data_IF_681138703500
#
_entry.id   IF_681138703500
#
_cell.length_a   1.000
_cell.length_b   1.000
_cell.length_c   1.000
_cell.angle_alpha   90.00
_cell.angle_beta   90.00
_cell.angle_gamma   90.00
#
_symmetry.space_group_name_H-M   'P 1'
#
loop_
_entity.id
_entity.type
_entity.pdbx_description
1 polymer ?
#
# COMPACT_ATOMS: atom_id res chain seq x y z
N UNK A 1 6.40 50.21 24.14
CA UNK A 1 5.13 49.51 24.24
C UNK A 1 4.93 48.60 22.77
N UNK A 2 4.80 47.59 22.90
CA UNK A 2 4.76 46.60 21.17
C UNK A 2 3.04 46.90 21.57
N UNK A 3 2.38 47.73 20.20
CA UNK A 3 1.02 47.54 20.18
C UNK A 3 0.80 46.18 18.69
N UNK A 4 -0.40 45.63 19.70
CA UNK A 4 -0.30 44.24 18.50
C UNK A 4 -1.74 45.24 17.46
N UNK A 5 -1.05 45.64 16.51
CA UNK A 5 -2.06 46.07 15.11
C UNK A 5 -2.64 44.81 14.60
N UNK A 6 -3.92 44.63 14.57
CA UNK A 6 -5.19 44.07 14.01
C UNK A 6 -5.24 44.79 12.60
N UNK A 7 -5.01 43.91 11.70
CA UNK A 7 -5.62 44.37 10.35
C UNK A 7 -7.35 43.43 9.94
N UNK A 8 -7.80 44.24 10.48
CA UNK A 8 -9.56 43.96 9.89
C UNK A 8 -9.35 44.11 8.55
N UNK A 9 -9.59 43.20 7.69
CA UNK A 9 -9.60 42.83 6.59
C UNK A 9 -11.46 42.64 6.42
N UNK A 10 -12.56 43.62 5.74
CA UNK A 10 -13.84 43.14 5.85
C UNK A 10 -14.55 43.47 4.54
N UNK A 11 -14.52 42.65 3.69
CA UNK A 11 -14.53 42.48 2.47
C UNK A 11 -16.06 42.87 1.79
N UNK A 12 -16.23 43.96 1.31
CA UNK A 12 -17.36 44.21 0.26
C UNK A 12 -16.45 44.69 -1.01
N UNK A 13 -15.46 44.22 -1.02
CA UNK A 13 -14.64 44.57 -2.50
C UNK A 13 -13.39 44.40 -2.26
N UNK A 14 -12.88 44.06 -3.29
CA UNK A 14 -11.53 43.75 -3.19
C UNK A 14 -10.39 45.01 -2.89
N UNK A 15 -9.72 44.74 -1.75
CA UNK A 15 -9.18 45.67 -0.81
C UNK A 15 -7.56 45.40 -1.49
N UNK A 16 -7.13 46.68 -2.31
CA UNK A 16 -6.04 46.87 -2.71
C UNK A 16 -4.80 46.80 -1.31
N UNK A 17 -3.48 45.79 -1.49
CA UNK A 17 -2.94 46.15 0.24
C UNK A 17 -1.63 46.00 -0.46
N UNK A 18 -1.41 47.57 -1.74
CA UNK A 18 -0.23 47.72 -2.23
C UNK A 18 0.56 48.71 -1.25
N UNK A 19 -0.27 49.51 -0.14
CA UNK A 19 0.22 50.53 0.51
C UNK A 19 0.97 49.27 2.04
N UNK A 20 0.49 48.27 2.19
CA UNK A 20 0.53 47.80 3.38
C UNK A 20 1.88 46.55 3.50
N UNK A 21 2.16 46.20 2.32
CA UNK A 21 3.23 45.63 2.34
C UNK A 21 4.15 44.96 0.63
N UNK A 22 5.57 45.42 0.98
CA UNK A 22 6.38 45.31 -0.15
C UNK A 22 5.99 44.07 -1.55
N UNK A 23 5.29 44.90 -2.83
CA UNK A 23 4.43 44.13 -3.41
C UNK A 23 5.46 42.75 -4.45
N UNK A 24 6.16 42.43 -4.00
CA UNK A 24 7.50 41.67 -4.28
C UNK A 24 8.17 40.68 -2.93
N UNK A 25 7.40 39.30 -2.45
CA UNK A 25 7.44 39.12 -1.82
C UNK A 25 7.24 39.45 -0.22
N UNK A 26 6.40 39.63 0.07
CA UNK A 26 6.20 39.97 1.62
C UNK A 26 6.32 39.17 2.58
N UNK A 27 7.07 39.15 3.78
CA UNK A 27 7.21 38.39 4.84
C UNK A 27 6.84 38.97 6.15
N UNK A 28 6.07 37.90 6.62
CA UNK A 28 4.83 38.05 8.09
C UNK A 28 6.14 37.25 9.02
N UNK A 29 6.52 37.62 10.13
CA UNK A 29 6.68 37.10 11.05
C UNK A 29 5.74 37.10 12.36
N UNK A 30 5.50 35.74 12.63
CA UNK A 30 4.13 35.66 13.83
C UNK A 30 3.38 34.61 12.78
N UNK A 31 1.83 34.61 13.87
CA UNK A 31 1.10 33.73 13.33
C UNK A 31 0.35 34.27 12.19
N UNK A 32 0.03 34.44 11.06
CA UNK A 32 -0.99 35.12 9.76
C UNK A 32 -2.40 34.38 10.29
N UNK A 33 -3.33 35.16 10.30
CA UNK A 33 -5.04 34.43 10.53
C UNK A 33 -5.57 34.80 9.63
N UNK A 34 -6.37 33.89 9.04
CA UNK A 34 -7.13 33.99 7.85
C UNK A 34 -8.50 33.59 7.96
N UNK A 35 -9.73 34.36 8.24
CA UNK A 35 -11.11 33.91 8.72
C UNK A 35 -11.65 32.52 8.03
N UNK A 36 -11.68 32.94 6.36
CA UNK A 36 -12.30 32.07 5.36
C UNK A 36 -11.19 31.16 4.63
N UNK A 37 -11.70 30.61 3.49
CA UNK A 37 -10.60 29.73 2.71
C UNK A 37 -9.16 30.47 2.12
N UNK A 38 -7.91 29.80 2.54
CA UNK A 38 -6.55 30.08 1.51
C UNK A 38 -6.78 29.00 0.35
N UNK A 39 -6.75 29.82 -0.96
CA UNK A 39 -6.79 29.43 -2.36
C UNK A 39 -5.15 29.48 -2.64
N UNK A 40 -4.49 28.38 -3.41
CA UNK A 40 -3.64 28.29 -3.80
C UNK A 40 -3.49 28.59 -5.53
N UNK A 41 -2.82 28.97 -6.35
CA UNK A 41 -2.40 28.41 -7.33
C UNK A 41 -2.21 27.21 -7.79
N UNK A 42 -2.78 26.38 -9.33
CA UNK A 42 -2.00 25.13 -9.32
C UNK A 42 -0.76 25.09 -9.12
N UNK A 43 0.26 24.29 -8.29
CA UNK A 43 1.58 24.32 -8.36
C UNK A 43 1.66 23.39 -9.41
N UNK A 44 3.40 23.13 -9.79
CA UNK A 44 3.65 22.51 -10.85
C UNK A 44 4.77 21.26 -9.87
N UNK A 45 5.14 20.32 -10.67
CA UNK A 45 6.09 19.56 -10.14
C UNK A 45 7.41 19.86 -9.67
N UNK A 46 8.30 20.93 -10.80
CA UNK A 46 9.18 21.61 -10.51
C UNK A 46 8.92 23.01 -10.05
N UNK A 47 7.74 23.65 -9.39
CA UNK A 47 7.31 24.95 -8.78
C UNK A 47 6.37 24.12 -7.99
N UNK A 48 5.96 23.67 -6.68
CA UNK A 48 5.10 23.55 -6.12
C UNK A 48 4.51 25.05 -5.71
N UNK A 49 2.84 24.83 -5.34
CA UNK A 49 2.02 25.57 -5.04
C UNK A 49 2.45 26.08 -3.11
N UNK A 50 3.08 25.12 -2.61
CA UNK A 50 3.37 25.35 -1.35
C UNK A 50 5.39 24.91 -1.40
N UNK A 51 6.21 25.58 -1.15
CA UNK A 51 7.50 24.71 -1.08
C UNK A 51 8.50 25.39 -0.10
N UNK A 52 9.50 25.24 0.07
CA UNK A 52 10.17 25.34 1.07
C UNK A 52 11.59 26.46 -0.16
N UNK A 53 12.06 27.76 0.86
CA UNK A 53 12.71 28.80 0.51
C UNK A 53 13.89 28.36 -0.27
N UNK A 54 14.71 27.20 0.54
CA UNK A 54 15.72 26.83 -0.28
C UNK A 54 15.65 25.63 -1.11
N UNK A 55 14.44 24.78 -1.26
CA UNK A 55 14.05 23.78 -1.42
C UNK A 55 12.91 23.73 -2.56
N UNK A 56 13.27 24.74 -3.47
CA UNK A 56 11.79 25.49 -4.34
C UNK A 56 10.69 24.64 -4.85
N UNK A 57 11.49 23.54 -5.42
CA UNK A 57 11.21 21.92 -5.96
C UNK A 57 10.64 20.76 -5.20
N UNK A 58 10.47 21.30 -3.59
CA UNK A 58 9.63 20.20 -3.20
C UNK A 58 8.68 20.90 -1.58
N UNK A 59 7.45 20.06 -2.25
CA UNK A 59 6.03 20.66 -1.08
C UNK A 59 5.23 20.03 -1.76
N UNK A 60 3.79 20.64 -2.02
CA UNK A 60 2.49 20.65 -2.10
C UNK A 60 1.81 21.05 -3.00
N UNK A 61 1.64 20.65 -4.24
CA UNK A 61 0.69 20.77 -5.47
C UNK A 61 -0.95 20.22 -5.64
N UNK A 62 -1.37 20.62 -6.74
CA UNK A 62 -2.39 20.45 -7.38
C UNK A 62 -2.05 19.88 -8.83
N UNK A 63 -2.02 18.58 -8.89
CA UNK A 63 -1.61 18.28 -10.69
C UNK A 63 -2.23 17.42 -11.80
N UNK A 64 -3.78 17.23 -11.08
CA UNK A 64 -4.37 17.06 -11.60
C UNK A 64 -5.90 17.26 -10.51
N UNK A 65 -7.34 17.06 -11.49
CA UNK A 65 -7.91 17.76 -10.59
C UNK A 65 -8.54 16.31 -9.76
N UNK A 66 -9.50 16.87 -8.54
CA UNK A 66 -9.75 16.02 -7.59
C UNK A 66 -8.42 14.88 -6.70
N UNK A 67 -7.34 16.00 -6.77
CA UNK A 67 -6.11 15.43 -6.02
C UNK A 67 -5.23 16.28 -4.77
N UNK A 68 -4.51 16.22 -4.53
CA UNK A 68 -3.43 16.41 -3.63
C UNK A 68 -2.29 15.68 -3.78
N UNK A 69 -1.09 16.61 -4.16
CA UNK A 69 0.32 15.74 -4.44
C UNK A 69 1.13 16.35 -3.77
N UNK A 70 2.20 15.19 -3.39
CA UNK A 70 3.15 15.60 -2.45
C UNK A 70 4.55 15.59 -3.49
N UNK A 71 5.30 16.69 -3.46
CA UNK A 71 6.17 16.56 -4.23
C UNK A 71 7.49 16.49 -3.80
N UNK A 72 8.56 15.95 -4.28
CA UNK A 72 10.00 15.90 -3.07
C UNK A 72 11.18 16.15 -5.03
N UNK A 73 11.77 16.91 -4.62
CA UNK A 73 13.22 16.98 -5.61
C UNK A 73 12.24 17.18 -7.20
N UNK A 74 11.17 18.13 -7.22
CA UNK A 74 10.48 18.05 -8.46
C UNK A 74 10.05 17.35 -9.04
N UNK A 75 9.76 16.14 -8.42
CA UNK A 75 8.90 14.89 -8.34
C UNK A 75 8.03 14.36 -7.78
N UNK A 76 6.51 13.99 -8.52
CA UNK A 76 5.80 13.72 -7.58
C UNK A 76 5.62 13.07 -6.89
N UNK A 77 5.61 12.24 -5.77
CA UNK A 77 5.98 10.99 -5.21
C UNK A 77 5.12 10.09 -4.25
N UNK A 78 3.68 11.25 -4.18
CA UNK A 78 2.56 10.24 -3.87
C UNK A 78 1.65 11.81 -4.16
N UNK A 79 0.28 10.94 -4.61
CA UNK A 79 -1.16 11.24 -5.20
C UNK A 79 -2.27 10.47 -4.36
N UNK A 80 -3.01 11.38 -3.48
CA UNK A 80 -4.24 11.17 -2.59
C UNK A 80 -5.55 11.56 -3.68
N UNK A 81 -5.67 10.73 -4.40
CA UNK A 81 -7.13 11.28 -5.43
C UNK A 81 -8.28 10.30 -5.22
N UNK A 82 -9.41 11.17 -5.35
CA UNK A 82 -11.12 10.35 -5.24
C UNK A 82 -11.10 10.54 -7.33
N UNK A 83 -12.03 9.62 -7.19
CA UNK A 83 -12.51 9.34 -8.50
C UNK A 83 -14.19 9.36 -7.92
N UNK A 84 -14.79 10.55 -9.01
CA UNK A 84 -15.83 11.42 -9.31
C UNK A 84 -16.91 10.03 -8.54
N UNK A 85 -17.38 10.22 -7.22
CA UNK A 85 -18.47 9.26 -6.31
C UNK A 85 -17.53 8.23 -5.40
N UNK A 86 -16.28 8.64 -5.57
CA UNK A 86 -15.60 7.31 -4.04
C UNK A 86 -16.63 7.29 -3.03
N UNK A 87 -16.85 6.45 -2.27
CA UNK A 87 -17.37 6.33 -0.96
C UNK A 87 -16.46 5.59 0.02
N UNK A 88 -15.43 4.88 -0.54
CA UNK A 88 -14.24 4.15 0.24
C UNK A 88 -12.77 4.42 -0.08
N UNK A 89 -12.24 4.51 0.49
CA UNK A 89 -10.95 5.11 0.71
C UNK A 89 -9.53 4.32 1.82
N UNK A 90 -8.86 4.99 2.10
CA UNK A 90 -7.48 4.32 3.22
C UNK A 90 -7.25 5.80 3.94
N UNK A 91 -7.17 4.77 5.50
CA UNK A 91 -7.07 5.28 6.55
C UNK A 91 -5.40 4.98 6.76
N UNK A 92 -4.30 5.92 7.28
CA UNK A 92 -3.49 5.25 7.38
C UNK A 92 -2.88 6.24 9.06
N UNK A 93 -2.80 4.97 9.92
CA UNK A 93 -2.93 5.35 11.42
C UNK A 93 -1.26 5.16 12.10
N UNK A 94 -0.99 6.44 12.58
CA UNK A 94 0.45 5.66 13.11
C UNK A 94 0.23 5.35 14.53
N UNK A 95 1.38 4.22 15.21
CA UNK A 95 1.06 3.48 16.35
C UNK A 95 2.09 4.01 17.62
N UNK A 96 1.39 4.20 18.48
CA UNK A 96 2.82 4.04 19.92
C UNK A 96 3.95 3.29 19.61
N UNK A 97 4.49 3.50 20.50
CA UNK A 97 5.82 2.86 20.83
C UNK A 97 5.87 0.99 21.12
N UNK A 98 6.33 0.44 20.35
CA UNK A 98 6.06 -1.01 20.25
C UNK A 98 5.18 -1.82 19.52
N UNK A 99 4.21 -0.97 18.65
CA UNK A 99 3.74 -1.24 17.80
C UNK A 99 3.27 -1.19 16.52
N UNK A 100 3.29 -1.55 15.53
CA UNK A 100 3.29 -1.29 13.86
C UNK A 100 2.37 -0.03 13.59
N UNK A 101 2.60 0.52 12.63
CA UNK A 101 1.15 1.54 12.05
C UNK A 101 0.54 0.68 11.06
N UNK A 102 -0.71 1.02 11.08
CA UNK A 102 -1.60 0.33 10.55
C UNK A 102 -2.17 0.94 9.18
N UNK A 103 -2.49 0.38 7.79
CA UNK A 103 -3.00 0.94 6.72
C UNK A 103 -4.53 0.04 6.70
N UNK A 104 -6.24 1.33 6.97
CA UNK A 104 -7.10 0.55 6.91
C UNK A 104 -7.95 0.62 5.79
N UNK A 105 -8.41 -0.36 5.42
CA UNK A 105 -9.53 0.08 4.12
C UNK A 105 -10.54 0.89 4.87
N UNK A 106 -10.85 1.87 4.82
CA UNK A 106 -12.76 2.44 5.32
C UNK A 106 -13.36 2.99 4.19
N UNK A 107 -15.00 3.11 4.43
CA UNK A 107 -16.00 3.38 3.67
C UNK A 107 -17.26 3.28 4.02
N UNK A 108 -18.17 3.40 3.44
CA UNK A 108 -19.40 3.17 3.49
C UNK A 108 -20.43 1.88 3.19
N UNK A 109 -18.85 1.26 2.28
CA UNK A 109 -19.74 -0.37 1.79
C UNK A 109 -19.28 -1.18 2.82
N UNK A 110 -19.88 -2.61 3.00
CA UNK A 110 -19.74 -3.74 4.06
C UNK A 110 -18.70 -4.52 3.06
N UNK A 111 -18.14 -4.84 2.49
CA UNK A 111 -16.77 -5.25 2.30
C UNK A 111 -15.66 -4.81 0.98
N UNK A 112 -14.58 -4.62 1.64
CA UNK A 112 -13.76 -3.95 0.51
C UNK A 112 -12.39 -4.58 1.13
N UNK A 113 -11.85 -4.31 0.44
CA UNK A 113 -10.18 -4.77 0.40
C UNK A 113 -9.76 -3.81 0.11
N UNK A 114 -8.19 -4.43 -0.59
CA UNK A 114 -7.02 -3.41 -0.89
C UNK A 114 -6.68 -4.02 -2.38
N UNK A 115 -6.31 -3.09 -3.35
CA UNK A 115 -5.48 -3.90 -4.75
C UNK A 115 -4.21 -3.06 -4.54
N UNK A 116 -3.35 -4.07 -4.44
CA UNK A 116 -1.97 -3.56 -4.97
C UNK A 116 -1.58 -3.81 -6.47
N UNK A 117 -1.48 -2.55 -7.04
CA UNK A 117 -0.84 -2.66 -8.19
C UNK A 117 0.89 -2.67 -8.31
N UNK A 118 1.17 -3.35 -9.64
CA UNK A 118 2.71 -3.11 -9.92
C UNK A 118 2.69 -3.03 -11.20
N UNK A 119 3.33 -2.20 -11.45
CA UNK A 119 3.31 -1.41 -13.11
C UNK A 119 4.16 -2.72 -14.12
N UNK A 120 3.76 -3.38 -15.48
CA UNK A 120 4.69 -3.90 -15.79
C UNK A 120 5.46 -5.41 -15.55
N UNK A 121 6.10 -5.29 -15.85
CA UNK A 121 6.93 -6.70 -15.45
C UNK A 121 7.83 -6.24 -13.62
N UNK A 122 7.12 -5.22 -13.16
CA UNK A 122 7.42 -5.52 -11.54
C UNK A 122 6.82 -5.98 -10.70
N UNK A 123 7.43 -6.82 -9.81
CA UNK A 123 6.96 -7.68 -8.52
C UNK A 123 6.66 -6.99 -7.50
N UNK A 124 5.57 -7.87 -6.06
CA UNK A 124 5.32 -7.32 -4.88
C UNK A 124 7.00 -8.07 -3.79
N UNK A 125 7.85 -6.80 -3.39
CA UNK A 125 8.60 -7.73 -2.40
C UNK A 125 8.33 -7.14 -0.85
N UNK A 126 8.38 -8.32 -0.30
CA UNK A 126 7.76 -7.88 1.21
C UNK A 126 9.13 -8.45 1.91
N UNK A 127 9.57 -7.34 2.61
CA UNK A 127 10.50 -7.46 3.57
C UNK A 127 11.28 -6.90 4.42
N UNK A 128 11.85 -7.90 5.36
CA UNK A 128 12.51 -7.52 6.78
C UNK A 128 13.87 -7.12 6.29
N UNK A 129 14.76 -8.08 7.64
CA UNK A 129 16.23 -8.04 7.65
C UNK A 129 16.77 -8.46 6.03
N UNK A 130 15.87 -8.72 5.03
CA UNK A 130 15.81 -9.20 4.01
C UNK A 130 14.69 -9.22 2.83
N UNK A 131 14.92 -9.93 1.86
CA UNK A 131 13.93 -10.08 0.84
C UNK A 131 12.93 -11.68 2.01
N UNK A 132 11.59 -11.79 2.50
CA UNK A 132 11.26 -13.02 2.58
C UNK A 132 10.17 -13.64 2.00
N UNK A 133 9.23 -13.26 1.16
CA UNK A 133 8.33 -12.77 0.23
C UNK A 133 8.39 -12.03 -1.01
N UNK A 134 8.51 -12.43 -2.17
CA UNK A 134 8.13 -12.36 -3.66
C UNK A 134 6.70 -12.87 -4.20
N UNK A 135 6.45 -12.00 -4.81
CA UNK A 135 5.37 -11.88 -5.82
C UNK A 135 5.87 -11.69 -7.40
N UNK A 136 6.15 -12.70 -8.26
CA UNK A 136 6.71 -12.05 -9.41
C UNK A 136 5.35 -11.92 -10.28
N UNK A 137 5.57 -11.19 -11.58
CA UNK A 137 3.98 -11.23 -12.20
C UNK A 137 4.20 -11.96 -13.55
N UNK A 138 3.00 -12.67 -13.66
CA UNK A 138 3.45 -13.65 -14.98
C UNK A 138 1.71 -12.74 -16.16
N UNK A 139 2.64 -13.05 -16.96
CA UNK A 139 1.68 -12.08 -18.30
C UNK A 139 0.25 -13.20 -18.01
N UNK A 140 -0.36 -12.42 -18.14
CA UNK A 140 -1.92 -13.04 -18.03
C UNK A 140 -2.59 -14.33 -17.19
N UNK A 141 -1.82 -13.76 -15.91
CA UNK A 141 -1.82 -15.28 -14.64
C UNK A 141 -3.72 -15.81 -14.75
N UNK A 142 -4.34 -16.69 -15.19
CA UNK A 142 -5.19 -17.39 -14.93
C UNK A 142 -5.90 -17.94 -13.73
N UNK A 143 -4.20 -18.56 -13.05
CA UNK A 143 -4.75 -19.33 -11.46
C UNK A 143 -3.85 -18.82 -10.65
N UNK A 144 -4.00 -18.95 -9.43
CA UNK A 144 -3.52 -17.79 -8.11
C UNK A 144 -3.81 -18.62 -7.07
N UNK A 145 -2.70 -18.70 -5.82
CA UNK A 145 -2.75 -18.53 -4.59
C UNK A 145 -3.64 -18.09 -3.84
N UNK A 146 -4.52 -18.50 -3.02
CA UNK A 146 -5.49 -18.23 -2.16
C UNK A 146 -5.35 -18.73 -1.01
N UNK A 147 -5.22 -18.11 0.01
CA UNK A 147 -4.79 -18.33 1.62
C UNK A 147 -6.26 -18.06 2.18
N UNK A 148 -6.79 -18.48 2.76
CA UNK A 148 -7.51 -18.56 3.96
C UNK A 148 -7.71 -18.60 5.31
N UNK A 149 -8.05 -18.03 6.10
CA UNK A 149 -8.42 -18.06 7.45
C UNK A 149 -8.92 -19.38 7.94
N UNK A 150 -9.12 -19.53 9.33
CA UNK A 150 -10.02 -20.39 9.76
C UNK A 150 -11.04 -19.95 10.79
N UNK A 151 -12.52 -20.69 10.98
CA UNK A 151 -12.56 -20.31 12.28
C UNK A 151 -11.78 -21.54 13.75
N UNK A 152 -12.35 -21.42 14.55
CA UNK A 152 -11.87 -21.78 15.91
C UNK A 152 -12.00 -23.47 15.44
N UNK A 153 -11.07 -24.40 15.66
CA UNK A 153 -11.21 -25.35 15.82
C UNK A 153 -10.95 -26.37 14.03
N UNK A 154 -10.39 -25.59 12.94
CA UNK A 154 -10.33 -25.77 12.18
C UNK A 154 -8.88 -24.74 11.74
N UNK A 155 -8.41 -25.80 10.26
CA UNK A 155 -7.10 -25.21 9.51
C UNK A 155 -6.72 -24.60 8.99
N UNK A 156 -6.46 -23.36 8.81
CA UNK A 156 -5.98 -22.35 7.29
C UNK A 156 -5.76 -23.49 6.23
N UNK A 157 -6.30 -22.55 5.25
CA UNK A 157 -6.25 -22.88 3.95
C UNK A 157 -4.93 -22.06 3.20
N UNK A 158 -4.17 -22.90 2.26
CA UNK A 158 -3.85 -22.59 0.68
C UNK A 158 -4.37 -23.38 -0.25
N UNK A 159 -4.53 -22.93 -1.02
CA UNK A 159 -5.32 -23.21 -1.75
C UNK A 159 -5.59 -22.64 -3.41
N UNK A 160 -5.33 -23.17 -4.77
CA UNK A 160 -4.97 -22.57 -5.91
C UNK A 160 -6.55 -22.14 -6.18
N UNK A 161 -6.93 -21.03 -6.85
CA UNK A 161 -8.33 -20.29 -7.36
C UNK A 161 -7.70 -20.00 -9.01
N UNK A 162 -9.11 -20.00 -9.81
CA UNK A 162 -8.38 -19.43 -11.26
C UNK A 162 -9.53 -20.18 -11.96
N UNK A 163 -10.06 -19.91 -13.52
CA UNK A 163 -10.42 -20.32 -13.87
C UNK A 163 -10.36 -21.88 -14.69
N UNK A 164 -9.44 -22.38 -14.82
CA UNK A 164 -8.98 -23.82 -14.85
C UNK A 164 -9.33 -25.00 -13.92
N UNK A 165 -10.14 -26.42 -14.76
CA UNK A 165 -10.43 -26.98 -13.53
C UNK A 165 -9.55 -27.93 -12.79
N UNK A 166 -9.00 -28.54 -13.39
CA UNK A 166 -8.05 -28.98 -12.56
C UNK A 166 -6.74 -28.41 -12.42
N UNK A 167 -5.95 -27.78 -11.10
CA UNK A 167 -4.44 -27.24 -11.25
C UNK A 167 -3.95 -27.85 -9.67
N UNK A 168 -2.52 -28.06 -10.05
CA UNK A 168 -1.56 -28.13 -9.20
C UNK A 168 -1.19 -27.00 -8.13
N UNK A 169 -0.72 -27.13 -6.54
CA UNK A 169 -0.09 -26.64 -6.09
C UNK A 169 1.59 -27.10 -6.42
N UNK A 170 2.22 -26.04 -7.22
CA UNK A 170 4.13 -26.52 -7.01
C UNK A 170 4.00 -26.41 -6.19
N UNK A 171 5.19 -26.86 -5.28
CA UNK A 171 5.82 -26.37 -4.30
C UNK A 171 7.31 -27.07 -4.42
N UNK A 172 8.60 -26.18 -4.98
CA UNK A 172 9.40 -26.32 -5.66
C UNK A 172 11.25 -25.68 -4.94
N UNK A 173 11.30 -26.38 -4.45
CA UNK A 173 12.85 -26.22 -3.33
C UNK A 173 13.90 -25.56 -4.73
N UNK A 174 15.21 -24.81 -4.18
CA UNK A 174 15.92 -24.47 -5.13
C UNK A 174 16.75 -25.70 -5.04
N UNK A 175 17.52 -26.13 -6.28
CA UNK A 175 18.49 -27.02 -6.89
C UNK A 175 17.53 -28.38 -7.29
N UNK A 176 18.93 -29.15 -6.96
CA UNK A 176 18.79 -30.49 -7.01
C UNK A 176 18.56 -31.40 -5.80
N UNK A 177 19.20 -30.68 -4.48
CA UNK A 177 19.38 -31.19 -3.39
C UNK A 177 18.29 -30.88 -2.28
N UNK A 178 17.42 -29.45 -2.78
CA UNK A 178 16.43 -28.88 -2.34
C UNK A 178 15.50 -29.81 -1.48
N UNK A 179 14.88 -30.04 -0.24
CA UNK A 179 13.13 -30.91 -0.36
C UNK A 179 12.62 -30.46 0.36
N UNK A 180 11.06 -30.85 0.29
CA UNK A 180 10.29 -29.46 1.01
C UNK A 180 10.42 -30.25 2.42
N UNK A 181 10.28 -29.71 3.71
CA UNK A 181 11.00 -29.97 4.96
C UNK A 181 9.18 -30.15 5.76
N UNK A 182 8.65 -31.47 6.24
CA UNK A 182 7.52 -31.03 7.14
C UNK A 182 7.93 -31.51 8.32
N UNK A 183 7.42 -30.87 9.81
CA UNK A 183 7.15 -30.95 10.92
C UNK A 183 8.26 -32.07 11.34
N UNK A 184 7.70 -32.26 12.69
CA UNK A 184 8.37 -33.06 13.40
C UNK A 184 8.03 -34.65 12.96
N UNK A 185 8.65 -35.59 12.90
CA UNK A 185 8.45 -37.23 12.88
C UNK A 185 8.58 -37.97 14.39
N UNK A 186 7.44 -38.46 14.43
CA UNK A 186 7.34 -39.65 15.59
C UNK A 186 7.03 -40.49 15.47
N UNK A 187 8.43 -41.56 15.72
CA UNK A 187 8.26 -43.03 15.19
C UNK A 187 7.03 -43.97 15.87
N UNK A 188 5.81 -44.28 15.34
CA UNK A 188 5.37 -45.50 15.84
C UNK A 188 6.09 -46.80 16.11
N UNK A 189 6.28 -47.99 16.53
CA UNK A 189 6.55 -49.63 16.06
C UNK A 189 6.50 -49.73 14.84
N UNK A 190 6.74 -51.33 14.28
CA UNK A 190 6.50 -51.70 12.96
C UNK A 190 5.02 -51.31 12.43
N UNK A 191 4.50 -50.68 11.93
CA UNK A 191 3.18 -50.67 11.57
C UNK A 191 2.76 -51.11 9.66
N UNK A 192 1.58 -51.73 9.87
CA UNK A 192 1.61 -52.31 8.13
C UNK A 192 1.09 -51.33 7.27
N UNK A 193 1.37 -51.48 6.04
CA UNK A 193 0.71 -50.19 5.08
C UNK A 193 -0.34 -50.33 4.71
N UNK A 194 -1.24 -49.51 4.92
CA UNK A 194 -2.80 -50.03 5.27
C UNK A 194 -3.38 -49.14 3.84
N UNK A 195 -2.35 -48.19 3.53
CA UNK A 195 -3.02 -47.32 1.95
C UNK A 195 -2.24 -46.80 1.55
N UNK A 196 -2.43 -45.77 0.73
CA UNK A 196 -1.55 -44.83 0.40
C UNK A 196 -2.21 -43.22 -0.27
N UNK A 197 -1.30 -42.25 -0.25
CA UNK A 197 -1.85 -40.83 -0.67
C UNK A 197 -1.16 -40.76 -1.90
N UNK A 198 -1.65 -40.38 -2.92
CA UNK A 198 -1.33 -40.00 -4.31
C UNK A 198 -0.46 -38.96 -4.40
N UNK A 199 0.64 -38.19 -4.44
CA UNK A 199 1.03 -37.00 -5.21
C UNK A 199 1.76 -36.74 -5.95
N UNK A 200 1.66 -35.45 -7.22
CA UNK A 200 2.52 -35.70 -8.37
C UNK A 200 3.50 -35.10 -7.84
N UNK A 201 4.66 -35.76 -8.31
CA UNK A 201 5.99 -34.93 -8.32
C UNK A 201 6.33 -33.89 -9.30
N UNK A 202 7.70 -33.47 -9.24
CA UNK A 202 8.09 -31.81 -9.99
C UNK A 202 8.08 -32.64 -11.48
N UNK A 203 8.02 -33.69 -11.81
CA UNK A 203 8.13 -33.97 -13.37
C UNK A 203 6.48 -34.43 -13.94
N UNK A 204 5.28 -34.07 -12.84
CA UNK A 204 4.17 -34.21 -13.15
C UNK A 204 3.45 -35.74 -12.77
N UNK A 205 4.21 -36.59 -12.76
CA UNK A 205 3.84 -38.16 -12.51
C UNK A 205 3.38 -38.12 -10.87
N UNK A 206 2.58 -38.97 -11.09
CA UNK A 206 1.33 -38.99 -9.71
C UNK A 206 2.61 -40.70 -9.02
N UNK A 207 2.53 -40.29 -7.85
CA UNK A 207 3.21 -41.14 -7.04
C UNK A 207 2.55 -41.76 -5.81
N UNK A 208 2.81 -42.69 -4.78
CA UNK A 208 1.65 -42.93 -3.51
C UNK A 208 2.80 -43.04 -2.70
N UNK A 209 2.29 -42.17 -1.96
CA UNK A 209 3.38 -42.24 -0.24
C UNK A 209 2.32 -43.40 0.14
N UNK A 210 3.14 -44.57 0.85
CA UNK A 210 2.26 -45.43 1.54
C UNK A 210 1.73 -44.72 2.98
N UNK A 211 0.77 -44.86 3.55
CA UNK A 211 0.23 -44.78 4.81
C UNK A 211 0.46 -46.17 5.74
N UNK A 212 1.28 -45.81 6.60
CA UNK A 212 0.94 -46.92 7.90
C UNK A 212 0.23 -46.81 8.73
N UNK A 213 -0.25 -47.72 9.44
CA UNK A 213 -1.31 -47.56 10.21
C UNK A 213 -1.46 -48.32 10.87
#
# INVERSE_FOLDING_TARGET
>A
MAGTYFLHLNPVSSTDLSLYAPLNRPSFTGTVSIKDVVQLAEGRSGQPALAFTADADTGIAHLATDSLSVVGGGVEVMRAAALPGAVNGVLLEAAPTGISPILTATGSDSHIGFNFNAKNSGGFAFNATGTQFVIQPTASSVNYLAITGAGTGTAPSLSVRGNDADVDIALLPKGTGGRLRFGNFTAGGASTVTGYIEIRDASGTIRKLAVVG
#
